data_IF_790584647945
#
_entry.id   IF_790584647945
#
_cell.length_a   1.000
_cell.length_b   1.000
_cell.length_c   1.000
_cell.angle_alpha   90.00
_cell.angle_beta   90.00
_cell.angle_gamma   90.00
#
_symmetry.space_group_name_H-M   'P 1'
#
loop_
_entity.id
_entity.type
_entity.pdbx_description
1 polymer ?
#
# COMPACT_ATOMS: atom_id res chain seq x y z
N UNK A 1 -6.88 -74.60 -37.83
CA UNK A 1 -6.45 -72.62 -37.83
C UNK A 1 -8.01 -72.26 -38.69
N UNK A 2 -8.77 -71.31 -38.47
CA UNK A 2 -8.59 -70.19 -36.94
C UNK A 2 -10.19 -70.87 -36.19
N UNK A 3 -9.59 -70.44 -34.86
CA UNK A 3 -10.74 -70.22 -34.15
C UNK A 3 -11.47 -69.02 -33.95
N UNK A 4 -13.08 -69.06 -33.53
CA UNK A 4 -13.60 -68.35 -33.43
C UNK A 4 -13.37 -66.87 -32.92
N UNK A 5 -14.55 -65.48 -33.30
CA UNK A 5 -14.51 -64.65 -32.33
C UNK A 5 -15.59 -63.78 -32.90
N UNK A 6 -16.84 -62.96 -33.17
CA UNK A 6 -17.19 -61.82 -31.67
C UNK A 6 -18.48 -61.88 -32.30
N UNK A 7 -19.32 -62.10 -31.70
CA UNK A 7 -21.06 -61.72 -31.13
C UNK A 7 -21.06 -60.26 -30.82
N UNK A 8 -22.35 -59.70 -31.58
CA UNK A 8 -22.29 -58.11 -31.41
C UNK A 8 -21.93 -57.66 -29.96
N UNK A 9 -20.72 -56.64 -29.74
CA UNK A 9 -20.67 -56.09 -28.58
C UNK A 9 -21.67 -54.79 -28.89
N UNK A 10 -22.26 -54.84 -27.71
CA UNK A 10 -22.98 -52.87 -27.20
C UNK A 10 -21.42 -52.40 -27.10
N UNK A 11 -21.39 -51.11 -27.19
CA UNK A 11 -20.39 -49.92 -27.55
C UNK A 11 -21.26 -48.66 -27.28
N UNK A 12 -21.73 -47.60 -26.18
CA UNK A 12 -21.52 -47.49 -25.18
C UNK A 12 -22.59 -46.09 -25.14
N UNK A 13 -23.04 -46.13 -23.44
CA UNK A 13 -24.19 -45.02 -22.82
C UNK A 13 -22.29 -43.96 -22.85
N UNK A 14 -22.56 -43.13 -23.41
CA UNK A 14 -21.70 -41.92 -22.58
C UNK A 14 -21.82 -40.75 -23.72
N UNK A 15 -22.72 -39.73 -23.60
CA UNK A 15 -22.91 -38.20 -23.69
C UNK A 15 -23.89 -37.35 -23.91
N UNK A 16 -24.13 -37.56 -23.10
CA UNK A 16 -25.14 -36.36 -23.13
C UNK A 16 -25.17 -35.43 -21.38
N UNK A 17 -24.15 -35.23 -21.53
CA UNK A 17 -23.59 -34.37 -20.56
C UNK A 17 -24.76 -33.27 -20.77
N UNK A 18 -25.74 -33.18 -19.66
CA UNK A 18 -26.87 -32.27 -19.92
C UNK A 18 -26.19 -30.78 -19.87
N UNK A 19 -26.73 -29.66 -20.76
CA UNK A 19 -26.33 -28.10 -20.98
C UNK A 19 -27.11 -27.46 -19.59
N UNK A 20 -28.01 -28.21 -19.18
CA UNK A 20 -29.06 -27.76 -17.82
C UNK A 20 -28.19 -27.76 -16.63
N UNK A 21 -26.54 -28.96 -16.29
CA UNK A 21 -25.84 -29.04 -15.06
C UNK A 21 -25.09 -27.81 -15.23
N UNK A 22 -24.39 -27.57 -16.64
CA UNK A 22 -23.30 -26.08 -16.60
C UNK A 22 -24.36 -25.00 -16.20
N UNK A 23 -25.78 -25.00 -16.60
CA UNK A 23 -26.27 -23.73 -16.13
C UNK A 23 -26.35 -23.44 -14.76
N UNK A 24 -26.39 -24.75 -13.90
CA UNK A 24 -26.55 -24.76 -12.63
C UNK A 24 -25.54 -24.92 -11.84
N UNK A 25 -24.38 -25.15 -12.13
CA UNK A 25 -22.92 -25.00 -12.08
C UNK A 25 -22.65 -23.71 -11.65
N UNK A 26 -22.94 -22.55 -13.08
CA UNK A 26 -22.50 -21.58 -13.35
C UNK A 26 -23.50 -20.44 -12.29
N UNK A 27 -24.69 -20.99 -12.15
CA UNK A 27 -25.39 -20.31 -10.54
C UNK A 27 -24.56 -20.13 -9.57
N UNK A 28 -24.44 -21.44 -9.29
CA UNK A 28 -23.76 -21.70 -7.83
C UNK A 28 -22.40 -21.42 -7.58
N UNK A 29 -21.79 -21.22 -8.94
CA UNK A 29 -20.44 -20.53 -8.75
C UNK A 29 -20.40 -18.91 -8.72
N UNK A 30 -21.40 -18.61 -9.60
CA UNK A 30 -21.89 -17.01 -9.36
C UNK A 30 -22.44 -16.56 -8.11
N UNK A 31 -23.39 -17.23 -7.71
CA UNK A 31 -23.55 -16.94 -5.77
C UNK A 31 -22.55 -16.79 -4.93
N UNK A 32 -21.52 -18.09 -5.05
CA UNK A 32 -20.55 -18.16 -4.25
C UNK A 32 -19.54 -17.16 -4.28
N UNK A 33 -19.32 -16.65 -5.48
CA UNK A 33 -18.61 -15.58 -5.97
C UNK A 33 -18.96 -13.87 -5.35
N UNK A 34 -20.49 -14.03 -5.32
CA UNK A 34 -20.77 -12.65 -5.07
C UNK A 34 -21.12 -12.32 -3.30
N UNK A 35 -21.33 -13.64 -2.76
CA UNK A 35 -20.98 -13.76 -1.10
C UNK A 35 -19.67 -13.82 -0.75
N UNK A 36 -18.75 -14.40 -1.74
CA UNK A 36 -16.95 -13.43 -1.47
C UNK A 36 -16.81 -12.40 -0.94
N UNK A 37 -17.21 -11.96 -2.22
CA UNK A 37 -17.18 -10.41 -2.77
C UNK A 37 -17.76 -9.38 -1.80
N UNK A 38 -18.63 -9.85 -1.45
CA UNK A 38 -19.60 -9.41 -0.44
C UNK A 38 -19.02 -9.47 1.19
N UNK A 39 -18.63 -10.29 1.61
CA UNK A 39 -18.06 -10.68 2.40
C UNK A 39 -16.18 -9.76 2.36
N UNK A 40 -15.46 -9.38 1.45
CA UNK A 40 -14.57 -8.72 1.34
C UNK A 40 -14.90 -7.25 1.43
N UNK A 41 -16.32 -6.89 0.74
CA UNK A 41 -16.49 -5.98 0.85
C UNK A 41 -16.85 -4.82 2.30
N UNK A 42 -17.11 -6.03 3.23
CA UNK A 42 -18.14 -5.53 4.78
C UNK A 42 -16.59 -5.89 5.40
N UNK A 43 -15.54 -6.66 5.05
CA UNK A 43 -14.44 -6.36 5.97
C UNK A 43 -13.42 -4.94 5.59
N UNK A 44 -13.68 -4.55 4.38
CA UNK A 44 -12.91 -3.53 4.01
C UNK A 44 -13.87 -2.42 4.41
N UNK A 45 -14.98 -2.29 4.59
CA UNK A 45 -15.75 -1.52 4.82
C UNK A 45 -15.53 -1.52 6.17
N UNK A 46 -15.66 -2.94 7.13
CA UNK A 46 -15.13 -2.35 9.08
C UNK A 46 -13.72 -1.96 9.06
N UNK A 47 -12.94 -2.23 8.16
CA UNK A 47 -11.19 -1.39 8.62
C UNK A 47 -11.22 -0.08 8.25
N UNK A 48 -11.80 0.73 6.94
CA UNK A 48 -12.16 1.84 6.95
C UNK A 48 -12.82 2.73 6.92
N UNK A 49 -13.47 2.58 7.63
CA UNK A 49 -15.42 2.45 8.34
C UNK A 49 -15.09 4.01 8.92
N UNK A 50 -14.33 4.50 9.38
CA UNK A 50 -13.87 5.96 10.07
C UNK A 50 -13.70 7.03 9.21
N UNK A 51 -13.86 7.25 7.98
CA UNK A 51 -13.51 8.53 7.44
C UNK A 51 -13.94 9.69 8.23
N UNK A 52 -14.46 9.62 9.19
CA UNK A 52 -15.24 10.93 9.92
C UNK A 52 -14.14 10.84 11.35
N UNK A 53 -13.16 9.77 11.28
CA UNK A 53 -12.43 9.90 12.70
C UNK A 53 -11.17 10.54 12.46
N UNK A 54 -11.19 11.62 13.04
CA UNK A 54 -9.86 12.24 12.65
C UNK A 54 -8.68 12.13 13.06
N UNK A 55 -7.84 12.10 12.27
CA UNK A 55 -6.42 10.98 12.41
C UNK A 55 -5.44 11.48 13.75
N UNK A 56 -5.84 12.36 14.05
CA UNK A 56 -5.55 13.45 15.12
C UNK A 56 -5.42 12.41 16.55
N UNK A 57 -7.22 11.84 16.34
CA UNK A 57 -7.46 11.31 17.64
C UNK A 57 -6.53 9.93 17.88
N UNK A 58 -7.16 9.16 16.76
CA UNK A 58 -6.36 8.05 16.82
C UNK A 58 -4.20 7.89 16.79
N UNK A 59 -3.99 8.62 16.38
CA UNK A 59 -2.64 8.72 16.43
C UNK A 59 -1.80 10.04 16.86
N UNK A 60 -2.31 10.52 17.98
CA UNK A 60 -1.71 12.30 18.42
C UNK A 60 -0.57 12.64 18.06
N UNK A 61 -0.41 12.79 16.13
CA UNK A 61 1.42 13.21 16.29
C UNK A 61 1.38 14.68 16.99
N UNK A 62 2.02 14.69 18.05
CA UNK A 62 2.44 15.98 18.15
C UNK A 62 3.26 16.69 18.02
N UNK A 63 2.75 17.84 17.22
CA UNK A 63 3.58 18.87 16.88
C UNK A 63 4.56 19.41 17.04
N UNK A 64 5.76 19.12 17.14
CA UNK A 64 7.00 19.31 17.77
C UNK A 64 7.92 20.34 16.70
N UNK A 65 8.32 21.82 17.37
CA UNK A 65 8.98 22.86 16.73
C UNK A 65 10.41 22.37 16.32
N UNK A 66 10.88 22.89 14.97
CA UNK A 66 12.39 22.62 14.38
C UNK A 66 13.12 22.62 15.92
N UNK A 67 12.95 23.68 16.75
CA UNK A 67 14.01 24.26 17.80
C UNK A 67 14.02 23.10 18.81
N UNK A 68 12.42 22.82 19.36
CA UNK A 68 12.31 21.13 20.49
C UNK A 68 13.31 20.30 19.93
N UNK A 69 13.27 20.20 18.36
CA UNK A 69 13.57 18.69 17.87
C UNK A 69 14.86 18.81 18.05
N UNK A 70 15.40 20.05 17.91
CA UNK A 70 17.04 20.22 17.87
C UNK A 70 17.64 19.98 19.27
N UNK A 71 17.03 20.66 20.38
CA UNK A 71 17.55 20.99 21.87
C UNK A 71 17.55 19.19 21.90
N UNK A 72 16.53 18.62 21.56
CA UNK A 72 16.58 17.03 22.50
C UNK A 72 17.48 15.89 21.55
N UNK A 73 17.45 16.38 20.42
CA UNK A 73 18.55 15.41 19.35
C UNK A 73 20.11 15.15 20.13
N UNK A 74 20.07 14.10 20.62
CA UNK A 74 21.57 13.66 20.84
C UNK A 74 22.21 14.00 19.77
N UNK A 75 22.15 13.56 18.51
CA UNK A 75 22.99 13.38 16.96
C UNK A 75 23.69 14.87 17.63
N UNK A 76 22.50 16.14 17.13
CA UNK A 76 22.59 17.15 17.21
C UNK A 76 23.56 17.60 18.15
N UNK A 77 23.78 17.32 19.64
CA UNK A 77 24.17 17.54 20.43
C UNK A 77 26.28 17.04 20.39
N UNK A 78 25.99 15.29 19.87
CA UNK A 78 27.40 15.60 19.49
C UNK A 78 27.82 16.04 18.30
N UNK A 79 27.29 16.47 17.03
CA UNK A 79 27.66 17.38 16.08
C UNK A 79 28.38 18.45 16.91
N UNK A 80 27.38 19.39 17.41
CA UNK A 80 27.54 20.40 18.19
C UNK A 80 28.52 20.70 19.21
N UNK A 81 28.76 19.40 19.82
CA UNK A 81 29.93 19.43 20.70
C UNK A 81 29.80 20.34 21.77
N UNK A 82 28.60 20.64 22.65
CA UNK A 82 28.37 22.09 23.54
C UNK A 82 28.22 23.30 22.71
N UNK A 83 28.20 23.51 21.61
CA UNK A 83 27.72 25.17 20.96
C UNK A 83 26.42 25.23 20.97
N UNK A 84 26.08 24.58 21.74
CA UNK A 84 24.18 24.53 22.28
C UNK A 84 23.47 25.11 22.07
N UNK A 85 23.12 26.59 21.32
CA UNK A 85 22.69 27.53 20.78
C UNK A 85 23.10 28.24 19.44
N UNK A 86 23.73 27.07 18.62
CA UNK A 86 23.64 27.58 17.17
C UNK A 86 22.75 26.85 16.35
N UNK A 87 21.58 27.99 16.67
CA UNK A 87 20.37 27.74 15.76
C UNK A 87 20.80 27.04 14.19
N UNK A 88 19.86 26.08 13.86
CA UNK A 88 20.08 25.60 12.19
C UNK A 88 20.71 27.04 11.11
N UNK A 89 21.64 26.68 10.42
CA UNK A 89 21.76 27.88 9.81
C UNK A 89 20.88 27.77 8.57
N UNK A 90 19.98 29.03 8.62
CA UNK A 90 19.52 29.73 7.73
C UNK A 90 20.24 30.25 6.53
N UNK A 91 20.30 28.78 5.57
CA UNK A 91 21.45 29.43 4.64
C UNK A 91 21.31 30.63 3.46
N UNK A 92 20.03 30.74 3.35
CA UNK A 92 19.59 32.16 2.63
C UNK A 92 19.53 33.06 3.13
N UNK A 93 20.14 33.43 4.50
CA UNK A 93 20.24 34.53 5.17
C UNK A 93 21.55 34.43 5.61
N UNK A 94 22.63 33.54 5.35
CA UNK A 94 23.82 33.38 5.79
C UNK A 94 24.80 34.11 5.00
N UNK A 95 25.86 34.71 5.47
CA UNK A 95 27.09 35.43 5.22
C UNK A 95 27.81 34.36 4.37
N UNK A 96 27.65 33.15 4.75
CA UNK A 96 28.36 32.21 3.60
C UNK A 96 28.22 32.30 2.15
N UNK A 97 26.08 31.90 2.17
CA UNK A 97 25.50 32.28 1.18
C UNK A 97 26.15 33.58 0.35
N UNK A 98 25.89 34.75 1.11
CA UNK A 98 26.35 35.56 0.47
C UNK A 98 27.39 36.24 -0.43
N UNK A 99 28.70 35.66 0.03
CA UNK A 99 29.88 35.68 0.01
C UNK A 99 30.47 34.28 -1.35
N UNK A 100 29.40 33.56 -1.66
CA UNK A 100 29.99 32.13 -2.52
C UNK A 100 28.89 32.42 -3.98
N UNK A 101 27.97 33.24 -3.43
CA UNK A 101 27.39 33.26 -5.07
C UNK A 101 27.99 34.55 -5.41
N UNK A 102 28.58 35.47 -5.60
CA UNK A 102 29.26 36.09 -6.53
C UNK A 102 30.87 35.06 -6.76
N UNK A 103 30.86 34.05 -6.23
CA UNK A 103 32.31 33.43 -6.56
C UNK A 103 32.12 32.40 -7.17
N UNK A 104 30.81 32.09 -7.19
CA UNK A 104 30.35 30.96 -8.20
C UNK A 104 29.40 31.46 -9.38
N UNK A 105 29.49 33.06 -9.65
CA UNK A 105 28.50 33.41 -10.67
C UNK A 105 26.91 33.36 -10.86
N UNK A 106 26.10 32.75 -9.57
CA UNK A 106 24.71 32.48 -8.78
C UNK A 106 24.30 33.08 -9.34
N UNK A 107 22.71 33.28 -9.30
CA UNK A 107 21.72 34.35 -8.79
C UNK A 107 20.79 33.53 -7.81
N UNK A 108 20.44 34.90 -6.96
CA UNK A 108 19.28 34.40 -5.88
C UNK A 108 18.46 33.78 -6.25
N UNK A 109 17.68 32.98 -5.59
CA UNK A 109 16.34 32.27 -5.64
C UNK A 109 15.32 33.15 -5.10
N UNK A 110 14.33 33.37 -5.80
CA UNK A 110 13.43 34.03 -5.36
C UNK A 110 12.26 33.61 -4.81
#
# INVERSE_FOLDING_TARGET
MKCNFWSPYREDEANLVSSGEESRLHEDLSSSLEDLVGNFDERINSCLKNPDVNTEDIAPVQVRTQDEVMAESQTWWTLTCNFGNIQPLDFDKSAIRRRMMPALDLKERK
#
